data_IF_752861077072
#
_entry.id   IF_752861077072
#
_cell.length_a   1.000
_cell.length_b   1.000
_cell.length_c   1.000
_cell.angle_alpha   90.00
_cell.angle_beta   90.00
_cell.angle_gamma   90.00
#
_symmetry.space_group_name_H-M   'P 1'
#
loop_
_entity.id
_entity.type
_entity.pdbx_description
1 polymer ?
#
# COMPACT_ATOMS: atom_id res chain seq x y z
N UNK A 1 -2.93 15.57 -8.91
CA UNK A 1 -3.05 14.06 -9.70
C UNK A 1 -1.77 13.23 -8.81
N UNK A 2 -0.82 14.21 -9.10
CA UNK A 2 0.64 13.44 -8.56
C UNK A 2 0.57 13.03 -7.02
N UNK A 3 -0.08 13.62 -6.18
CA UNK A 3 -0.02 13.61 -4.72
C UNK A 3 -1.08 12.18 -4.61
N UNK A 4 -1.91 12.29 -5.05
CA UNK A 4 -2.97 10.96 -5.31
C UNK A 4 -2.23 9.99 -6.30
N UNK A 5 -1.45 10.24 -6.83
CA UNK A 5 -0.50 8.74 -7.68
C UNK A 5 0.35 8.34 -6.72
N UNK A 6 1.20 9.38 -5.89
CA UNK A 6 1.99 8.90 -5.36
C UNK A 6 1.23 8.36 -3.64
N UNK A 7 0.21 8.94 -3.38
CA UNK A 7 -0.19 7.99 -2.55
C UNK A 7 -0.89 7.25 -2.54
N UNK A 8 -1.41 6.55 -3.36
CA UNK A 8 -1.77 5.71 -4.26
C UNK A 8 -0.79 4.46 -4.24
N UNK A 9 0.05 4.30 -4.77
CA UNK A 9 1.50 3.66 -5.40
C UNK A 9 2.07 3.92 -3.78
N UNK A 10 2.00 4.36 -2.59
CA UNK A 10 2.90 4.48 -1.09
C UNK A 10 1.73 3.17 -0.12
N UNK A 11 0.44 3.96 -0.31
CA UNK A 11 -0.75 2.94 0.23
C UNK A 11 -1.52 1.68 -0.06
N UNK A 12 -1.50 1.63 -1.43
CA UNK A 12 -1.59 0.39 -2.56
C UNK A 12 -0.59 -0.35 -3.48
N UNK A 13 0.21 0.28 -3.99
CA UNK A 13 1.09 -0.08 -4.73
C UNK A 13 2.32 -0.85 -3.96
N UNK A 14 3.35 -0.57 -3.07
CA UNK A 14 4.27 -0.65 -2.23
C UNK A 14 3.49 -2.06 -1.55
N UNK A 15 2.42 -2.18 -0.84
CA UNK A 15 1.46 -3.38 -0.61
C UNK A 15 1.64 -4.67 -1.88
N UNK A 16 0.81 -3.63 -3.07
CA UNK A 16 0.20 -4.55 -3.96
C UNK A 16 1.83 -4.86 -5.03
N UNK A 17 2.94 -4.85 -4.95
CA UNK A 17 3.99 -4.81 -5.46
C UNK A 17 4.96 -6.05 -4.42
N UNK A 18 4.57 -5.51 -3.07
CA UNK A 18 5.39 -6.87 -2.04
C UNK A 18 4.36 -7.76 -2.37
N UNK A 19 3.10 -7.92 -2.72
CA UNK A 19 2.31 -8.85 -2.78
C UNK A 19 2.45 -9.82 -4.35
N UNK A 20 2.69 -8.85 -5.44
CA UNK A 20 3.01 -9.41 -6.81
C UNK A 20 4.13 -10.51 -6.55
N UNK A 21 5.13 -10.16 -5.78
CA UNK A 21 6.45 -10.33 -5.17
C UNK A 21 6.26 -11.78 -4.36
N UNK A 22 5.42 -11.75 -3.47
CA UNK A 22 5.25 -12.87 -2.85
C UNK A 22 4.02 -14.33 -3.61
N UNK A 23 3.50 -13.64 -4.19
CA UNK A 23 2.63 -14.21 -5.49
C UNK A 23 3.95 -14.81 -6.20
N UNK A 24 4.50 -14.50 -6.70
CA UNK A 24 5.58 -14.99 -7.45
C UNK A 24 6.80 -16.16 -6.82
N UNK A 25 6.86 -15.65 -5.46
CA UNK A 25 7.57 -16.66 -4.31
C UNK A 25 6.88 -17.65 -3.82
N UNK A 26 5.20 -17.64 -3.88
CA UNK A 26 4.68 -18.97 -3.72
C UNK A 26 4.62 -19.54 -4.71
N UNK A 27 4.51 -19.54 -6.31
CA UNK A 27 4.45 -20.63 -7.01
C UNK A 27 6.18 -21.16 -7.49
N UNK A 28 7.04 -20.56 -7.03
CA UNK A 28 8.22 -21.04 -6.99
C UNK A 28 8.48 -21.66 -5.52
N UNK A 29 8.02 -21.61 -4.57
CA UNK A 29 7.82 -22.45 -3.39
C UNK A 29 6.64 -24.56 -4.24
N UNK A 30 5.82 -23.55 -4.63
CA UNK A 30 4.84 -24.82 -4.97
C UNK A 30 5.58 -25.89 -6.03
N UNK A 31 6.30 -25.12 -7.25
CA UNK A 31 6.83 -25.75 -8.24
C UNK A 31 8.28 -26.82 -7.69
N UNK A 32 8.67 -26.16 -6.87
CA UNK A 32 10.00 -26.59 -5.93
C UNK A 32 9.25 -28.15 -4.96
N UNK A 33 8.25 -28.02 -4.56
CA UNK A 33 7.31 -28.52 -3.93
C UNK A 33 7.00 -30.09 -4.69
N UNK A 34 6.57 -29.75 -5.66
CA UNK A 34 6.02 -30.48 -6.84
C UNK A 34 7.56 -30.85 -7.32
N UNK A 35 8.41 -30.89 -7.36
CA UNK A 35 9.48 -31.25 -8.15
C UNK A 35 10.61 -32.47 -6.81
N UNK A 36 10.24 -31.94 -5.59
CA UNK A 36 10.63 -32.52 -4.58
C UNK A 36 10.02 -33.80 -4.28
N UNK A 37 8.55 -33.89 -4.22
CA UNK A 37 8.02 -34.87 -4.72
C UNK A 37 7.92 -36.38 -5.40
N UNK A 38 8.23 -35.79 -6.77
CA UNK A 38 8.05 -36.26 -7.79
C UNK A 38 9.85 -36.83 -7.94
N UNK A 39 10.66 -36.45 -7.41
CA UNK A 39 12.25 -36.84 -7.00
C UNK A 39 12.18 -37.83 -5.82
N UNK A 40 11.21 -37.70 -4.82
CA UNK A 40 11.34 -39.04 -3.77
C UNK A 40 10.21 -39.89 -4.34
N UNK A 41 9.45 -39.67 -5.15
CA UNK A 41 8.48 -40.43 -6.00
C UNK A 41 9.46 -42.00 -6.84
N UNK A 42 10.62 -41.05 -8.05
CA UNK A 42 11.46 -41.79 -8.50
C UNK A 42 12.88 -42.53 -7.71
N UNK A 43 13.44 -41.69 -6.70
CA UNK A 43 13.36 -42.84 -5.19
C UNK A 43 13.10 -44.15 -5.34
N UNK A 44 11.79 -44.09 -4.61
CA UNK A 44 10.81 -44.99 -3.77
C UNK A 44 10.99 -46.37 -5.16
N UNK A 45 10.42 -45.89 -6.45
CA UNK A 45 10.63 -46.81 -7.50
C UNK A 45 11.64 -47.32 -7.74
N UNK A 46 12.80 -46.48 -8.17
CA UNK A 46 14.34 -47.35 -7.85
C UNK A 46 14.61 -48.03 -6.53
N UNK A 47 14.34 -47.65 -5.60
CA UNK A 47 14.20 -48.67 -4.11
C UNK A 47 13.38 -49.95 -4.48
N UNK A 48 12.65 -49.94 -4.78
CA UNK A 48 11.29 -50.90 -5.18
C UNK A 48 11.85 -52.10 -6.35
N UNK A 49 12.58 -51.65 -7.58
CA UNK A 49 13.31 -52.12 -8.44
C UNK A 49 14.32 -53.02 -7.99
N UNK A 50 15.32 -52.05 -7.04
CA UNK A 50 16.72 -53.06 -6.63
C UNK A 50 15.70 -54.12 -5.40
N UNK A 51 15.04 -53.77 -4.84
CA UNK A 51 14.56 -54.78 -3.62
C UNK A 51 13.52 -56.01 -4.70
N UNK A 52 12.91 -55.72 -5.83
CA UNK A 52 12.60 -56.64 -7.04
C UNK A 52 13.48 -57.64 -7.58
N UNK A 53 14.39 -57.48 -7.46
CA UNK A 53 15.78 -58.24 -8.09
C UNK A 53 16.10 -59.06 -7.30
N UNK A 54 15.31 -60.31 -7.15
CA UNK A 54 15.87 -62.04 -6.03
C UNK A 54 17.17 -62.44 -6.68
N UNK A 55 17.71 -62.89 -5.36
CA UNK A 55 19.11 -63.11 -5.65
C UNK A 55 19.36 -64.26 -6.33
N UNK A 56 20.66 -64.32 -7.52
CA UNK A 56 20.84 -65.40 -7.96
C UNK A 56 21.47 -66.43 -7.17
N UNK A 57 21.44 -67.80 -7.02
CA UNK A 57 22.07 -68.67 -6.78
C UNK A 57 23.24 -69.22 -5.59
N UNK A 58 22.57 -70.36 -4.60
CA UNK A 58 23.49 -70.91 -4.01
C UNK A 58 24.74 -71.27 -4.70
N UNK A 59 25.85 -71.95 -3.84
CA UNK A 59 26.95 -72.46 -4.37
C UNK A 59 27.40 -72.47 -2.68
N UNK A 60 27.81 -73.83 -2.03
CA UNK A 60 28.39 -74.45 -0.89
C UNK A 60 29.56 -73.83 0.08
N UNK A 61 29.53 -74.47 0.96
CA UNK A 61 30.58 -74.26 2.15
C UNK A 61 31.60 -74.83 2.03
N UNK A 62 32.89 -74.18 2.95
CA UNK A 62 33.46 -75.34 3.59
C UNK A 62 34.23 -74.52 5.02
N UNK A 63 33.72 -75.19 5.96
CA UNK A 63 34.17 -75.52 7.59
C UNK A 63 35.52 -74.78 8.02
N UNK A 64 34.97 -74.28 9.15
CA UNK A 64 36.59 -74.31 10.23
C UNK A 64 37.22 -73.82 10.21
N UNK A 65 37.51 -72.79 10.94
CA UNK A 65 38.85 -72.85 12.15
C UNK A 65 38.98 -71.40 13.08
N UNK A 66 38.23 -71.86 14.19
CA UNK A 66 38.81 -71.07 15.44
C UNK A 66 38.52 -69.24 15.96
N UNK A 67 37.52 -69.50 16.55
CA UNK A 67 37.29 -68.36 17.71
C UNK A 67 38.44 -67.57 18.12
N UNK A 68 38.51 -66.02 18.89
CA UNK A 68 38.08 -65.49 19.73
C UNK A 68 37.35 -64.25 20.23
N UNK A 69 36.44 -63.91 20.90
CA UNK A 69 36.46 -63.02 22.03
C UNK A 69 35.90 -61.90 21.38
N UNK A 70 34.51 -61.68 21.60
CA UNK A 70 33.78 -60.47 22.17
C UNK A 70 34.38 -59.13 22.22
N UNK A 71 33.39 -57.80 21.09
CA UNK A 71 33.26 -56.47 21.85
C UNK A 71 32.63 -55.82 21.05
N UNK A 72 31.52 -55.29 21.49
CA UNK A 72 30.20 -54.96 20.63
C UNK A 72 30.94 -52.93 20.10
N UNK A 73 30.44 -52.61 19.42
CA UNK A 73 30.89 -51.35 18.94
C UNK A 73 29.92 -50.75 18.56
N UNK A 74 29.84 -49.59 19.46
CA UNK A 74 28.53 -48.39 20.13
C UNK A 74 29.22 -47.50 18.88
N UNK A 75 27.98 -46.67 18.47
CA UNK A 75 27.57 -45.81 17.13
C UNK A 75 28.71 -44.81 17.18
N UNK A 76 29.16 -44.05 16.36
CA UNK A 76 30.22 -42.84 15.74
C UNK A 76 29.16 -41.80 15.95
N UNK A 77 29.25 -41.17 16.96
CA UNK A 77 29.28 -39.90 17.62
C UNK A 77 29.82 -38.97 16.01
N UNK A 78 29.05 -38.31 15.38
CA UNK A 78 29.75 -37.06 14.68
C UNK A 78 29.74 -35.85 15.30
N UNK A 79 31.24 -35.21 15.98
CA UNK A 79 31.73 -33.95 16.73
C UNK A 79 32.23 -33.02 15.67
N UNK A 80 31.28 -32.10 15.44
CA UNK A 80 31.97 -30.52 15.23
C UNK A 80 33.04 -30.22 16.04
N UNK A 81 34.43 -29.95 15.95
CA UNK A 81 35.32 -29.13 16.97
C UNK A 81 35.16 -27.40 16.74
N UNK A 82 34.28 -27.39 18.36
CA UNK A 82 34.46 -25.76 18.39
C UNK A 82 35.80 -25.63 19.28
N UNK A 83 37.00 -24.83 19.08
CA UNK A 83 37.47 -24.43 19.91
C UNK A 83 38.90 -22.85 18.85
N UNK A 84 39.30 -22.43 19.52
CA UNK A 84 39.38 -21.62 20.66
C UNK A 84 39.64 -19.83 20.37
N UNK A 85 39.40 -18.68 21.48
CA UNK A 85 39.33 -18.00 22.18
C UNK A 85 40.77 -17.38 22.06
N UNK A 86 40.70 -16.29 21.57
CA UNK A 86 41.52 -14.61 22.58
C UNK A 86 42.70 -14.70 22.26
N UNK A 87 43.59 -13.69 21.89
CA UNK A 87 44.38 -12.55 22.21
C UNK A 87 44.94 -11.44 21.76
N UNK A 88 44.25 -10.58 22.79
CA UNK A 88 44.28 -8.97 22.83
C UNK A 88 45.62 -8.86 22.67
N UNK A 89 46.54 -7.63 22.31
CA UNK A 89 47.52 -6.70 22.76
C UNK A 89 48.58 -7.01 21.71
N UNK A 90 49.31 -6.38 20.58
CA UNK A 90 50.28 -6.32 20.20
C UNK A 90 50.20 -5.07 19.06
N UNK A 91 49.96 -3.97 19.09
CA UNK A 91 50.76 -2.96 18.15
C UNK A 91 49.87 -1.98 18.32
N UNK A 92 50.52 -0.89 19.03
CA UNK A 92 50.88 0.57 19.36
C UNK A 92 52.12 0.72 19.35
N UNK A 93 53.01 0.86 18.53
CA UNK A 93 54.34 1.94 18.58
C UNK A 93 54.26 2.26 17.11
N UNK A 94 54.63 3.75 17.12
CA UNK A 94 55.59 4.04 16.07
C UNK A 94 54.99 4.35 14.59
N UNK A 95 54.32 5.48 14.37
CA UNK A 95 55.19 6.77 13.68
C UNK A 95 54.35 8.21 13.58
N UNK A 96 54.96 9.09 14.90
CA UNK A 96 54.71 10.22 15.13
C UNK A 96 54.78 11.24 13.94
N UNK A 97 54.10 11.67 13.71
CA UNK A 97 54.48 13.68 13.51
C UNK A 97 53.91 14.66 12.95
N UNK A 98 53.11 15.40 13.08
CA UNK A 98 53.02 17.12 13.09
C UNK A 98 51.74 17.57 12.04
N UNK A 99 50.82 18.51 13.86
CA UNK A 99 50.06 19.52 14.12
C UNK A 99 51.59 20.73 13.88
N UNK A 100 51.01 22.13 12.95
CA UNK A 100 49.76 23.15 13.51
C UNK A 100 48.95 23.89 12.71
N UNK A 101 47.59 23.99 12.68
CA UNK A 101 46.79 25.34 13.26
C UNK A 101 46.77 26.32 11.94
N UNK A 102 46.24 27.58 12.23
CA UNK A 102 45.07 27.61 11.09
C UNK A 102 44.68 28.91 10.65
N UNK A 103 44.06 29.35 9.61
CA UNK A 103 43.59 30.31 8.92
C UNK A 103 42.34 30.54 8.25
N UNK A 104 41.52 31.23 8.86
CA UNK A 104 40.34 32.06 8.06
C UNK A 104 41.05 33.44 8.66
N UNK A 105 40.68 34.53 8.03
CA UNK A 105 39.73 35.04 6.90
C UNK A 105 40.09 35.98 5.55
N UNK A 106 39.60 36.00 4.57
CA UNK A 106 40.39 37.35 3.83
C UNK A 106 38.60 37.43 2.83
N UNK A 107 37.95 38.60 3.16
CA UNK A 107 36.91 40.07 2.35
C UNK A 107 38.88 40.37 2.09
N UNK A 108 37.91 41.51 1.07
CA UNK A 108 37.29 42.19 0.52
C UNK A 108 37.86 41.85 -1.73
N UNK A 109 37.11 43.14 -2.52
CA UNK A 109 36.19 44.24 -2.02
C UNK A 109 34.90 44.44 -3.06
N UNK A 110 34.06 44.97 -3.00
CA UNK A 110 32.62 45.88 -3.61
C UNK A 110 32.73 46.27 -4.48
N UNK A 111 32.05 45.82 -5.82
CA UNK A 111 32.09 46.67 -6.97
C UNK A 111 30.12 47.76 -6.85
N UNK A 112 31.47 48.96 -6.77
CA UNK A 112 30.32 50.27 -6.39
C UNK A 112 29.62 50.75 -7.98
N UNK A 113 28.64 50.67 -7.27
CA UNK A 113 27.70 51.25 -8.75
C UNK A 113 27.97 53.02 -8.75
N UNK A 114 28.60 53.30 -10.49
CA UNK A 114 28.34 54.30 -11.38
C UNK A 114 27.30 54.59 -11.59
N UNK A 115 26.89 56.01 -11.65
CA UNK A 115 25.32 56.46 -12.28
C UNK A 115 25.23 57.14 -13.55
N UNK A 116 24.45 57.10 -13.69
CA UNK A 116 23.76 58.26 -14.60
C UNK A 116 24.22 58.83 -16.45
N UNK A 117 23.28 59.18 -17.34
CA UNK A 117 21.97 60.00 -17.12
C UNK A 117 21.05 59.75 -18.41
N UNK A 118 20.22 59.81 -18.99
CA UNK A 118 18.91 59.76 -19.86
C UNK A 118 18.78 61.52 -19.54
N UNK A 119 18.29 62.16 -20.61
CA UNK A 119 18.47 61.87 -22.16
C UNK A 119 18.56 63.36 -22.37
N UNK A 120 18.86 64.06 -23.96
CA UNK A 120 17.74 65.15 -24.08
C UNK A 120 17.58 64.83 -25.92
N UNK A 121 16.27 65.18 -26.52
CA UNK A 121 15.68 65.57 -27.06
C UNK A 121 15.48 65.06 -28.55
N UNK A 122 14.79 64.74 -29.21
CA UNK A 122 14.47 64.82 -30.78
C UNK A 122 13.95 65.60 -31.38
N UNK A 123 14.90 66.16 -32.65
CA UNK A 123 13.61 66.51 -33.64
C UNK A 123 13.62 65.69 -34.79
N UNK A 124 12.18 64.76 -35.28
CA UNK A 124 11.65 65.56 -36.50
C UNK A 124 11.79 64.60 -37.66
N UNK A 125 10.96 63.56 -38.35
CA UNK A 125 10.46 63.53 -39.36
C UNK A 125 10.86 62.98 -40.82
N UNK A 126 10.29 61.42 -41.15
CA UNK A 126 9.63 61.37 -42.49
C UNK A 126 8.84 60.43 -41.93
N UNK A 127 7.30 60.63 -43.11
CA UNK A 127 6.45 59.11 -42.62
C UNK A 127 6.89 58.28 -44.34
N UNK A 128 7.18 56.88 -43.24
CA UNK A 128 7.13 55.78 -44.76
C UNK A 128 5.98 54.57 -43.96
N UNK A 129 5.04 54.03 -45.21
CA UNK A 129 4.38 53.26 -45.71
C UNK A 129 3.89 52.08 -44.12
N UNK A 130 3.34 51.73 -44.12
CA UNK A 130 2.93 50.26 -43.21
C UNK A 130 3.45 49.35 -43.70
N UNK A 131 4.38 48.21 -42.80
CA UNK A 131 5.40 47.26 -43.41
C UNK A 131 4.20 45.93 -42.92
N UNK A 132 4.06 45.12 -44.14
CA UNK A 132 2.68 43.84 -43.68
C UNK A 132 3.78 43.38 -42.99
N UNK A 133 2.64 42.57 -42.16
CA UNK A 133 2.78 41.97 -40.55
C UNK A 133 3.53 40.70 -41.19
N UNK A 134 5.18 40.56 -40.95
CA UNK A 134 5.55 39.07 -41.10
C UNK A 134 5.04 38.24 -40.14
N UNK A 135 4.72 37.05 -40.44
CA UNK A 135 4.21 35.74 -39.63
C UNK A 135 5.35 36.03 -37.93
N UNK A 136 4.31 36.03 -36.85
CA UNK A 136 5.23 35.49 -35.86
C UNK A 136 5.75 33.85 -35.54
N UNK A 137 6.75 33.40 -35.62
CA UNK A 137 7.02 32.11 -35.20
C UNK A 137 5.89 31.71 -34.04
N UNK A 138 5.42 30.98 -34.91
CA UNK A 138 4.44 29.85 -33.60
C UNK A 138 5.13 28.96 -32.58
N UNK A 139 6.03 29.92 -31.42
CA UNK A 139 6.49 29.29 -30.48
C UNK A 139 5.78 27.81 -29.83
N UNK A 140 6.56 26.58 -29.60
CA UNK A 140 5.45 25.71 -29.85
C UNK A 140 4.74 25.47 -28.43
N UNK A 141 4.12 24.62 -27.88
CA UNK A 141 3.28 24.97 -26.60
C UNK A 141 4.64 24.19 -25.79
N UNK A 142 5.09 25.48 -24.84
CA UNK A 142 6.00 25.23 -23.83
C UNK A 142 5.69 24.35 -22.67
N UNK A 143 5.63 22.50 -23.01
CA UNK A 143 5.47 22.11 -22.08
C UNK A 143 5.52 22.56 -20.61
N UNK A 144 4.63 22.40 -19.84
CA UNK A 144 5.38 22.70 -18.07
C UNK A 144 6.23 22.17 -17.90
N UNK A 145 7.13 22.99 -17.45
CA UNK A 145 8.77 22.63 -17.38
C UNK A 145 8.11 22.27 -15.76
N UNK A 146 8.16 21.54 -14.95
CA UNK A 146 8.14 20.78 -13.51
C UNK A 146 9.31 21.76 -12.98
N UNK A 147 9.17 22.67 -12.27
CA UNK A 147 10.64 22.96 -11.64
C UNK A 147 11.07 21.81 -10.77
N UNK A 148 12.09 21.64 -10.81
CA UNK A 148 12.87 20.62 -9.94
C UNK A 148 13.19 21.24 -8.18
N UNK A 149 13.16 22.70 -8.08
CA UNK A 149 12.99 22.99 -6.53
C UNK A 149 11.98 23.40 -5.85
N UNK A 150 10.94 23.27 -7.24
CA UNK A 150 9.49 22.94 -6.22
C UNK A 150 9.48 21.65 -6.29
N UNK A 151 9.65 20.62 -6.84
CA UNK A 151 9.80 19.13 -6.35
C UNK A 151 10.37 18.91 -4.90
N UNK A 152 11.59 19.57 -4.99
CA UNK A 152 12.28 19.20 -3.64
C UNK A 152 12.09 19.90 -2.18
N UNK A 153 11.09 21.37 -2.29
CA UNK A 153 10.70 21.71 -1.23
C UNK A 153 9.41 20.74 -0.74
N UNK A 154 8.42 20.55 -2.09
CA UNK A 154 7.44 19.90 -1.27
C UNK A 154 7.24 18.46 -0.40
N UNK A 155 8.90 17.57 -1.09
CA UNK A 155 8.89 16.91 -0.98
C UNK A 155 9.80 16.98 0.47
N UNK A 156 10.71 17.68 0.75
CA UNK A 156 10.99 18.06 2.50
C UNK A 156 9.87 18.34 3.24
N UNK A 157 8.77 19.57 2.72
CA UNK A 157 7.86 20.09 3.58
C UNK A 157 6.84 19.23 4.21
N UNK A 158 6.66 18.43 3.16
CA UNK A 158 4.81 17.34 2.99
C UNK A 158 5.26 16.12 3.36
N UNK A 159 5.85 15.63 2.38
CA UNK A 159 6.28 14.22 2.06
C UNK A 159 6.93 13.55 3.47
N UNK A 160 7.86 13.77 3.66
CA UNK A 160 8.72 13.65 4.32
C UNK A 160 8.17 13.49 5.82
N UNK A 161 7.02 13.63 6.65
CA UNK A 161 6.24 13.14 8.00
C UNK A 161 5.38 12.09 7.79
N UNK A 162 4.78 12.03 6.34
CA UNK A 162 4.27 11.01 5.69
C UNK A 162 4.87 10.00 5.57
N UNK A 163 6.00 9.90 5.04
CA UNK A 163 6.70 9.08 4.63
C UNK A 163 7.58 8.35 6.07
N UNK A 164 7.69 8.76 7.29
CA UNK A 164 8.20 8.70 8.36
C UNK A 164 7.13 7.50 8.98
N UNK A 165 5.80 8.55 8.79
CA UNK A 165 4.75 7.69 9.45
C UNK A 165 4.46 6.26 8.96
N UNK A 166 4.76 6.73 7.64
CA UNK A 166 4.51 4.96 6.95
C UNK A 166 5.71 3.98 7.21
N UNK A 167 6.92 4.00 7.64
CA UNK A 167 7.97 4.08 7.91
C UNK A 167 8.30 3.09 8.69
N UNK A 168 7.52 3.85 10.07
CA UNK A 168 6.95 3.35 11.43
C UNK A 168 5.91 2.37 11.49
N UNK A 169 4.80 2.76 10.76
CA UNK A 169 3.61 1.65 10.76
C UNK A 169 3.97 0.27 9.62
N UNK A 170 4.63 0.20 9.28
CA UNK A 170 5.39 -0.96 8.23
C UNK A 170 6.81 -1.32 9.26
N UNK A 171 7.10 -0.69 10.02
CA UNK A 171 7.97 -1.17 11.28
C UNK A 171 7.53 -1.79 12.25
N UNK A 172 6.16 -1.13 12.55
CA UNK A 172 5.43 -1.93 13.64
C UNK A 172 4.54 -3.51 13.33
N UNK A 173 4.33 -3.61 11.85
CA UNK A 173 4.31 -4.57 10.84
C UNK A 173 4.95 -5.86 10.55
N UNK A 174 6.30 -5.33 10.68
CA UNK A 174 7.71 -6.50 10.49
C UNK A 174 7.91 -6.66 11.23
N UNK A 175 8.25 -6.11 12.70
CA UNK A 175 8.27 -6.28 14.40
C UNK A 175 7.32 -7.32 14.90
N UNK A 176 5.75 -6.91 14.43
CA UNK A 176 4.44 -8.05 14.91
C UNK A 176 5.08 -9.42 14.49
N UNK A 177 5.29 -9.36 13.15
CA UNK A 177 5.51 -10.57 12.41
C UNK A 177 6.79 -11.43 12.50
N UNK A 178 8.05 -10.71 12.90
CA UNK A 178 9.05 -11.46 12.68
C UNK A 178 9.72 -10.56 14.13
N UNK A 179 9.29 -12.24 14.75
CA UNK A 179 10.13 -12.20 16.45
C UNK A 179 11.68 -12.48 16.72
N UNK A 180 11.97 -11.76 16.60
CA UNK A 180 13.94 -12.07 16.83
C UNK A 180 14.27 -10.81 17.75
N UNK A 181 15.28 -11.48 18.40
CA UNK A 181 16.05 -10.73 19.60
C UNK A 181 15.25 -10.65 21.28
N UNK A 182 15.66 -9.21 21.30
CA UNK A 182 14.98 -8.80 22.62
C UNK A 182 13.38 -9.07 22.92
N UNK A 183 12.25 -8.98 21.12
CA UNK A 183 10.95 -9.39 21.34
C UNK A 183 10.70 -11.05 21.78
N UNK A 184 11.93 -11.73 21.34
CA UNK A 184 11.14 -13.08 21.82
C UNK A 184 10.93 -13.51 23.60
N UNK A 185 11.90 -12.83 24.28
CA UNK A 185 11.44 -12.78 25.61
C UNK A 185 10.51 -12.08 26.34
N UNK A 186 9.77 -10.65 25.74
CA UNK A 186 8.70 -9.73 25.84
C UNK A 186 7.25 -10.85 25.91
N UNK A 187 6.61 -11.01 26.96
CA UNK A 187 5.54 -11.35 26.55
C UNK A 187 4.22 -10.84 25.83
N UNK A 188 3.43 -11.70 25.43
CA UNK A 188 2.55 -10.89 24.26
C UNK A 188 1.94 -9.72 24.47
N UNK A 189 1.55 -9.99 25.70
CA UNK A 189 1.07 -8.62 26.19
C UNK A 189 1.93 -7.08 26.76
N UNK A 190 3.11 -7.46 26.38
CA UNK A 190 3.77 -6.56 26.79
C UNK A 190 4.55 -6.10 25.66
N UNK A 191 4.28 -6.78 24.42
CA UNK A 191 4.68 -6.43 23.15
C UNK A 191 3.52 -5.48 22.31
N UNK A 192 1.72 -5.92 22.89
CA UNK A 192 1.07 -5.37 22.12
C UNK A 192 0.75 -3.79 23.21
N UNK A 193 1.06 -3.37 24.27
CA UNK A 193 1.55 -2.42 25.18
C UNK A 193 2.55 -1.36 24.54
N UNK A 194 3.70 -2.17 24.35
CA UNK A 194 4.46 -1.44 23.80
C UNK A 194 3.96 -0.96 22.52
N UNK A 195 3.33 -1.26 20.91
CA UNK A 195 2.94 -1.04 20.52
C UNK A 195 1.80 0.29 20.57
N UNK A 196 0.64 -0.11 21.18
CA UNK A 196 -0.07 0.78 21.91
C UNK A 196 0.34 2.12 22.60
N UNK A 197 1.56 1.93 23.38
CA UNK A 197 2.00 3.01 24.13
C UNK A 197 3.02 4.13 22.82
N UNK A 198 3.29 3.13 21.66
CA UNK A 198 3.81 3.92 20.69
C UNK A 198 3.11 4.98 19.50
N UNK A 199 1.77 4.55 19.80
CA UNK A 199 0.96 5.07 18.86
C UNK A 199 0.40 6.31 19.53
N UNK A 200 -0.02 5.48 20.65
CA UNK A 200 -0.52 6.78 21.66
C UNK A 200 0.38 7.88 21.47
N UNK A 201 1.71 7.89 21.90
CA UNK A 201 2.95 8.88 22.10
C UNK A 201 3.05 9.43 20.76
N UNK A 202 2.92 9.11 19.34
CA UNK A 202 2.97 9.49 18.13
C UNK A 202 1.79 10.30 17.89
N UNK A 203 0.35 10.02 18.48
CA UNK A 203 -0.75 10.18 18.59
C UNK A 203 -0.54 11.91 19.35
N UNK A 204 -0.34 11.56 20.46
CA UNK A 204 0.12 12.89 21.75
C UNK A 204 0.39 13.66 21.23
N UNK A 205 1.97 13.28 20.72
CA UNK A 205 2.68 14.49 20.19
C UNK A 205 1.96 15.17 18.80
N UNK A 206 1.22 14.60 17.86
CA UNK A 206 0.52 14.89 16.92
C UNK A 206 -0.63 16.17 17.29
N UNK A 207 -1.10 15.29 18.46
CA UNK A 207 -2.08 16.43 18.92
C UNK A 207 -1.80 17.74 19.61
N UNK A 208 -0.45 17.95 20.26
CA UNK A 208 0.15 18.53 20.91
C UNK A 208 0.46 19.68 20.08
N UNK A 209 0.93 19.59 18.70
CA UNK A 209 1.68 19.83 17.74
C UNK A 209 0.60 20.86 17.17
N UNK A 210 -0.57 19.85 16.88
CA UNK A 210 -1.67 20.77 16.15
C UNK A 210 -2.02 21.77 16.97
N UNK A 211 -2.56 21.77 18.29
CA UNK A 211 -2.64 22.91 19.06
C UNK A 211 -2.07 24.17 19.44
N UNK A 212 -0.71 23.57 19.69
CA UNK A 212 0.52 24.37 19.96
C UNK A 212 0.72 25.71 18.69
N UNK A 213 0.97 24.87 17.32
CA UNK A 213 1.81 25.11 16.61
C UNK A 213 0.87 25.79 15.07
N UNK A 214 0.41 26.46 14.87
CA UNK A 214 -0.65 26.59 13.89
C UNK A 214 0.18 26.09 12.34
N UNK A 215 1.14 26.63 12.66
CA UNK A 215 2.43 26.52 11.36
C UNK A 215 2.94 25.03 11.08
N UNK A 216 2.12 24.04 11.83
CA UNK A 216 2.85 22.89 12.09
C UNK A 216 1.52 21.78 12.09
N UNK A 217 0.14 22.37 12.10
CA UNK A 217 -0.95 22.11 12.16
C UNK A 217 -0.85 20.66 11.30
N UNK A 218 -0.57 20.94 9.57
CA UNK A 218 -0.33 19.63 8.59
C UNK A 218 0.57 18.42 9.17
N UNK A 219 1.36 18.55 9.92
CA UNK A 219 2.43 17.55 10.38
C UNK A 219 1.90 17.18 11.80
N UNK A 220 1.05 18.18 12.70
CA UNK A 220 0.30 17.38 13.45
C UNK A 220 -1.08 16.67 13.37
N UNK A 221 -1.08 16.88 12.10
CA UNK A 221 -2.72 15.93 11.59
C UNK A 221 -2.07 14.53 11.10
N UNK A 222 -0.95 14.42 10.34
CA UNK A 222 -0.59 13.35 9.70
C UNK A 222 -0.12 12.69 10.91
N UNK A 223 0.77 13.13 11.82
CA UNK A 223 1.09 12.21 13.51
C UNK A 223 0.30 11.47 14.12
N UNK A 224 -1.30 12.56 13.92
CA UNK A 224 -2.21 11.86 15.03
C UNK A 224 -3.05 10.53 14.16
N UNK A 225 -2.78 11.19 12.67
CA UNK A 225 -3.54 9.98 11.87
C UNK A 225 -2.79 8.72 11.88
N UNK A 226 -0.95 8.83 11.41
CA UNK A 226 -0.35 8.14 12.11
C UNK A 226 -0.82 7.03 13.28
N UNK A 227 -0.83 7.92 14.55
CA UNK A 227 -0.85 6.85 15.78
C UNK A 227 -2.24 6.10 15.96
N UNK A 228 -3.32 7.09 15.40
CA UNK A 228 -4.54 6.64 15.41
C UNK A 228 -4.33 5.03 14.72
N UNK A 229 -4.24 5.52 13.34
CA UNK A 229 -3.38 3.81 12.64
C UNK A 229 -2.81 3.20 13.21
N UNK A 230 -1.62 3.37 13.67
CA UNK A 230 -0.84 2.48 14.43
C UNK A 230 -1.68 1.97 16.28
N UNK A 231 -2.55 2.51 16.57
CA UNK A 231 -3.42 2.05 17.44
C UNK A 231 -4.48 1.00 16.80
N UNK A 232 -5.26 0.91 15.59
CA UNK A 232 -5.85 0.23 14.88
C UNK A 232 -5.39 -0.81 14.66
N UNK A 233 -3.86 -0.70 13.68
CA UNK A 233 -3.26 -2.09 13.81
C UNK A 233 -2.34 -2.61 14.85
N UNK A 234 -2.35 -2.04 15.71
CA UNK A 234 -2.23 -2.90 16.91
C UNK A 234 -3.43 -3.98 17.03
N UNK A 235 -4.28 -3.27 16.87
CA UNK A 235 -5.90 -4.12 17.84
C UNK A 235 -5.99 -5.11 16.59
N UNK A 236 -5.66 -5.05 15.21
CA UNK A 236 -5.82 -5.98 14.37
C UNK A 236 -5.07 -7.04 14.69
N UNK A 237 -3.26 -7.11 14.75
CA UNK A 237 -2.57 -7.42 14.94
C UNK A 237 -2.59 -8.33 16.72
N UNK A 238 -3.37 -8.00 17.15
CA UNK A 238 -3.30 -8.79 18.46
C UNK A 238 -4.34 -9.59 18.29
N UNK A 239 -4.91 -10.19 17.27
CA UNK A 239 -6.21 -11.11 17.38
C UNK A 239 -5.21 -12.08 16.05
N UNK A 240 -5.10 -11.03 14.67
CA UNK A 240 -4.56 -11.92 13.95
C UNK A 240 -3.08 -12.64 13.60
N UNK A 241 -2.25 -11.76 14.04
CA UNK A 241 -0.49 -11.84 13.84
C UNK A 241 -0.15 -13.35 15.62
N UNK A 242 0.02 -14.02 15.54
CA UNK A 242 0.27 -15.33 15.95
C UNK A 242 1.13 -14.45 17.10
N UNK A 243 2.49 -13.90 16.66
CA UNK A 243 3.47 -14.14 17.62
C UNK A 243 3.34 -12.54 18.89
N UNK A 244 2.11 -11.72 18.19
CA UNK A 244 1.25 -10.78 19.39
C UNK A 244 0.21 -10.88 19.63
N UNK A 245 -0.27 -12.56 19.34
CA UNK A 245 -1.77 -12.60 19.97
C UNK A 245 -2.32 -12.36 21.02
N UNK A 246 -2.98 -11.68 21.43
CA UNK A 246 -3.27 -11.68 22.88
C UNK A 246 -5.53 -11.10 23.45
N UNK A 247 -5.72 -11.17 21.92
CA UNK A 247 -7.38 -11.31 21.69
C UNK A 247 -7.73 -12.77 21.12
N UNK A 248 -8.08 -13.67 21.61
CA UNK A 248 -8.47 -14.68 21.10
C UNK A 248 -10.65 -14.99 20.27
N UNK A 249 -10.71 -13.73 20.87
CA UNK A 249 -11.87 -13.86 20.21
C UNK A 249 -12.19 -12.90 19.16
N UNK A 250 -12.66 -13.07 17.73
CA UNK A 250 -12.99 -12.35 16.84
C UNK A 250 -13.70 -11.50 16.26
N UNK A 251 -15.27 -11.67 17.15
CA UNK A 251 -16.23 -10.54 17.34
C UNK A 251 -15.59 -9.54 18.60
N UNK A 252 -14.83 -9.44 19.48
CA UNK A 252 -14.37 -8.54 20.65
C UNK A 252 -13.22 -7.67 19.56
N UNK A 253 -12.38 -8.53 19.04
CA UNK A 253 -11.92 -7.43 17.67
C UNK A 253 -12.40 -7.02 16.85
N UNK A 254 -13.31 -7.21 16.25
CA UNK A 254 -13.65 -7.14 15.47
C UNK A 254 -14.96 -5.43 16.12
N UNK A 255 -15.77 -5.90 17.13
CA UNK A 255 -16.26 -4.53 17.86
C UNK A 255 -14.96 -3.37 18.15
N UNK A 256 -13.94 -3.73 18.64
CA UNK A 256 -13.16 -2.68 18.93
C UNK A 256 -12.36 -2.28 17.94
N UNK A 257 -12.37 -2.33 16.41
CA UNK A 257 -11.88 -2.40 15.45
C UNK A 257 -13.12 -1.31 14.66
N UNK A 258 -14.11 -1.62 14.88
CA UNK A 258 -15.69 -0.87 14.36
C UNK A 258 -15.14 0.28 15.25
N UNK A 259 -15.52 0.56 16.76
CA UNK A 259 -15.62 1.14 17.56
C UNK A 259 -14.62 2.08 17.58
N UNK A 260 -13.18 1.75 17.53
CA UNK A 260 -12.30 2.75 17.39
C UNK A 260 -12.18 3.26 15.68
N UNK A 261 -12.70 2.55 14.45
CA UNK A 261 -12.75 3.13 13.36
C UNK A 261 -13.98 4.31 13.29
N UNK A 262 -14.97 3.95 13.92
CA UNK A 262 -15.55 5.24 14.09
C UNK A 262 -15.52 5.89 14.72
N UNK A 263 -14.32 5.80 15.88
CA UNK A 263 -13.69 7.32 16.47
C UNK A 263 -12.51 8.06 15.84
N UNK A 264 -12.09 7.16 15.00
CA UNK A 264 -11.79 7.95 13.80
C UNK A 264 -12.15 8.85 12.60
N UNK A 265 -13.08 8.56 12.34
CA UNK A 265 -14.11 9.24 11.76
C UNK A 265 -14.44 10.23 11.78
N UNK A 266 -15.39 9.80 13.29
CA UNK A 266 -15.79 11.10 14.16
C UNK A 266 -14.51 12.03 14.35
N UNK A 267 -13.59 12.12 14.78
CA UNK A 267 -12.33 12.50 14.91
C UNK A 267 -11.82 13.95 13.83
N UNK A 268 -11.63 13.00 12.21
CA UNK A 268 -11.76 13.47 10.80
C UNK A 268 -12.53 14.18 10.34
N UNK A 269 -13.84 14.11 10.61
CA UNK A 269 -14.84 14.79 10.89
C UNK A 269 -14.76 16.07 11.79
N UNK A 270 -14.44 16.16 13.00
CA UNK A 270 -14.65 16.90 14.24
C UNK A 270 -13.06 18.25 13.47
N UNK A 271 -11.91 17.15 13.26
CA UNK A 271 -11.02 18.55 13.12
C UNK A 271 -11.08 18.93 10.97
N UNK A 272 -12.04 18.41 10.61
CA UNK A 272 -12.12 18.73 9.01
C UNK A 272 -10.56 18.32 8.21
N UNK A 273 -10.26 17.07 9.36
CA UNK A 273 -9.13 17.19 8.46
C UNK A 273 -9.01 15.47 7.84
N UNK A 274 -8.73 15.77 6.25
CA UNK A 274 -8.65 14.85 5.00
C UNK A 274 -8.17 13.37 5.25
N UNK A 275 -6.52 14.04 5.76
CA UNK A 275 -5.13 13.18 6.35
C UNK A 275 -5.89 12.77 7.12
N UNK A 276 -6.15 12.88 8.44
CA UNK A 276 -6.84 11.42 9.27
C UNK A 276 -7.94 10.67 8.32
N UNK A 277 -9.03 11.23 8.14
CA UNK A 277 -9.97 10.55 7.32
C UNK A 277 -9.30 9.50 6.40
N UNK A 278 -8.29 9.71 5.49
CA UNK A 278 -7.57 9.07 4.63
C UNK A 278 -6.86 7.66 4.88
N UNK A 279 -6.25 7.67 6.45
CA UNK A 279 -5.44 7.05 7.12
C UNK A 279 -6.65 5.91 8.14
N UNK A 280 -7.70 6.56 8.02
CA UNK A 280 -8.87 5.89 8.64
C UNK A 280 -9.39 4.81 7.75
N UNK A 281 -9.53 5.20 7.19
CA UNK A 281 -10.15 4.47 5.42
C UNK A 281 -9.18 3.59 5.12
N UNK A 282 -7.93 3.63 4.74
CA UNK A 282 -6.92 3.35 4.20
C UNK A 282 -6.46 2.07 5.97
N UNK A 283 -6.46 2.45 6.80
CA UNK A 283 -5.81 1.06 7.94
C UNK A 283 -7.55 0.10 7.99
N UNK A 284 -8.89 0.39 7.50
CA UNK A 284 -9.88 -0.24 7.79
C UNK A 284 -9.82 -0.82 6.42
N UNK A 285 -9.43 -0.55 5.15
CA UNK A 285 -9.41 -1.68 3.96
C UNK A 285 -7.90 -2.32 4.36
N UNK A 286 -6.66 -1.78 4.89
CA UNK A 286 -5.40 -2.95 5.28
C UNK A 286 -6.24 -4.38 6.19
N UNK A 287 -6.86 -3.89 6.99
CA UNK A 287 -7.54 -5.03 8.00
C UNK A 287 -8.38 -5.89 7.56
N UNK A 288 -8.93 -5.12 6.69
CA UNK A 288 -10.23 -6.02 5.54
C UNK A 288 -9.50 -7.18 4.59
N UNK A 289 -8.42 -6.68 4.22
CA UNK A 289 -8.11 -7.46 2.91
C UNK A 289 -6.45 -8.25 3.45
N UNK A 290 -5.71 -8.17 4.37
CA UNK A 290 -4.74 -8.29 5.09
C UNK A 290 -5.16 -9.59 5.65
N UNK A 291 -5.71 -10.14 5.81
CA UNK A 291 -6.41 -11.76 6.48
C UNK A 291 -6.34 -12.62 5.31
N UNK A 292 -6.49 -12.14 4.37
CA UNK A 292 -7.17 -12.92 3.08
C UNK A 292 -5.89 -13.38 2.40
N UNK A 293 -4.10 -12.34 2.80
CA UNK A 293 -3.60 -12.83 2.24
C UNK A 293 -2.68 -13.92 3.64
N UNK A 294 -2.98 -13.97 4.89
CA UNK A 294 -1.71 -14.66 5.87
C UNK A 294 -3.03 -16.01 6.43
N UNK A 295 -4.20 -15.83 6.53
CA UNK A 295 -5.29 -16.55 7.17
C UNK A 295 -6.30 -17.64 5.94
N UNK A 296 -5.97 -17.07 5.41
CA UNK A 296 -6.94 -18.39 4.04
C UNK A 296 -8.60 -18.16 4.33
N UNK A 297 -8.92 -17.82 5.51
CA UNK A 297 -10.46 -17.92 5.89
C UNK A 297 -11.27 -16.83 6.48
N UNK A 298 -11.58 -16.04 5.56
CA UNK A 298 -12.13 -14.77 5.72
C UNK A 298 -13.40 -15.21 5.03
N UNK A 299 -14.64 -14.97 6.23
CA UNK A 299 -16.08 -15.20 4.95
C UNK A 299 -15.81 -13.94 4.20
N UNK A 300 -16.53 -14.62 2.61
CA UNK A 300 -16.67 -13.63 1.35
C UNK A 300 -17.83 -12.49 1.82
N UNK A 301 -18.70 -12.89 3.22
CA UNK A 301 -19.88 -11.86 3.36
C UNK A 301 -19.14 -10.86 4.48
N UNK A 302 -18.02 -11.10 4.71
CA UNK A 302 -17.88 -10.13 6.20
C UNK A 302 -16.88 -9.15 5.36
N UNK A 303 -16.22 -9.89 3.85
CA UNK A 303 -15.34 -8.73 3.22
C UNK A 303 -16.32 -8.01 2.50
N UNK A 304 -17.29 -8.56 1.99
CA UNK A 304 -18.53 -8.21 1.21
C UNK A 304 -19.24 -6.77 2.04
N UNK A 305 -19.34 -7.05 3.16
CA UNK A 305 -20.35 -5.99 4.08
C UNK A 305 -19.18 -4.77 4.66
N UNK A 306 -17.33 -4.90 4.96
CA UNK A 306 -16.52 -4.28 5.03
C UNK A 306 -16.24 -3.25 3.37
N UNK A 307 -16.20 -3.92 2.56
CA UNK A 307 -15.72 -2.79 1.94
C UNK A 307 -17.06 -2.33 1.44
N UNK A 308 -18.04 -2.45 1.40
CA UNK A 308 -19.49 -1.64 0.78
C UNK A 308 -19.78 -0.49 2.27
N UNK A 309 -18.96 -0.81 3.61
CA UNK A 309 -19.30 0.03 4.51
C UNK A 309 -18.14 1.28 4.19
N UNK A 310 -17.33 0.29 3.98
CA UNK A 310 -16.07 1.74 3.68
C UNK A 310 -16.01 2.87 1.97
N UNK A 311 -16.98 2.13 1.23
CA UNK A 311 -17.40 2.78 0.25
C UNK A 311 -18.35 3.86 0.26
N UNK A 312 -19.47 3.56 1.44
CA UNK A 312 -20.31 4.97 1.60
C UNK A 312 -19.68 5.62 2.77
N UNK A 313 -18.56 5.08 3.64
CA UNK A 313 -17.99 5.36 4.42
C UNK A 313 -17.29 7.26 3.81
N UNK A 314 -16.36 6.42 2.69
CA UNK A 314 -15.75 7.47 1.80
C UNK A 314 -16.62 7.93 0.94
N UNK A 315 -17.74 7.82 0.53
CA UNK A 315 -18.60 8.76 -0.19
C UNK A 315 -19.34 9.77 0.93
N UNK A 316 -19.41 9.39 1.73
CA UNK A 316 -20.55 10.12 2.85
C UNK A 316 -19.48 11.41 3.52
N UNK A 317 -17.55 11.12 3.26
CA UNK A 317 -17.01 12.00 3.64
C UNK A 317 -16.86 13.01 2.29
N UNK A 318 -17.01 12.22 1.17
CA UNK A 318 -17.07 13.33 0.25
C UNK A 318 -18.36 14.25 -0.01
N UNK A 319 -19.55 14.13 0.41
CA UNK A 319 -20.53 14.22 0.03
C UNK A 319 -20.48 15.57 1.46
N UNK A 320 -20.10 15.00 2.53
CA UNK A 320 -20.02 16.21 3.95
C UNK A 320 -18.91 17.44 3.68
N UNK A 321 -18.16 16.95 3.40
CA UNK A 321 -16.94 17.81 3.33
C UNK A 321 -16.39 18.02 1.85
N UNK A 322 -16.45 17.60 0.79
CA UNK A 322 -16.31 17.98 -0.39
C UNK A 322 -14.30 17.70 -0.57
N UNK A 323 -14.13 16.39 -0.27
CA UNK A 323 -13.04 15.68 -0.36
C UNK A 323 -13.11 14.66 -1.51
N UNK A 324 -12.62 14.96 -2.96
CA UNK A 324 -12.98 14.34 -4.05
C UNK A 324 -12.08 13.07 -3.89
N UNK A 325 -10.67 13.42 -3.25
CA UNK A 325 -9.70 12.13 -2.95
C UNK A 325 -9.95 11.05 -2.31
N UNK A 326 -11.21 11.39 -1.46
CA UNK A 326 -11.86 9.66 -0.93
C UNK A 326 -12.38 9.19 -1.55
N UNK A 327 -13.54 9.14 -2.11
CA UNK A 327 -13.77 8.45 -3.23
C UNK A 327 -13.16 7.53 -4.39
N UNK A 328 -12.01 8.45 -4.54
CA UNK A 328 -11.51 7.99 -5.85
C UNK A 328 -10.25 6.64 -5.10
N UNK A 329 -9.83 6.81 -4.15
CA UNK A 329 -8.44 6.07 -3.60
C UNK A 329 -9.41 4.37 -2.46
N UNK A 330 -10.84 4.91 -2.49
CA UNK A 330 -11.82 4.38 -1.90
C UNK A 330 -11.89 3.25 -3.12
N UNK A 331 -12.47 3.57 -3.96
CA UNK A 331 -12.91 3.17 -5.52
C UNK A 331 -11.59 2.54 -5.98
N UNK A 332 -10.45 2.77 -5.80
CA UNK A 332 -9.20 1.92 -6.12
C UNK A 332 -9.46 0.71 -5.53
N UNK A 333 -8.94 1.14 -4.27
CA UNK A 333 -8.86 -0.03 -3.02
C UNK A 333 -10.09 -1.04 -2.82
N UNK A 334 -11.46 -0.72 -3.01
CA UNK A 334 -12.40 -1.50 -3.02
C UNK A 334 -12.68 -2.48 -4.36
N UNK A 335 -12.27 -1.87 -5.27
CA UNK A 335 -12.05 -2.86 -6.81
C UNK A 335 -10.75 -3.64 -6.99
N UNK A 336 -9.02 -2.98 -6.60
CA UNK A 336 -8.08 -3.97 -6.48
C UNK A 336 -8.52 -4.95 -5.51
N UNK A 337 -8.76 -4.53 -4.37
CA UNK A 337 -8.95 -5.62 -3.23
C UNK A 337 -10.22 -6.86 -3.69
N UNK A 338 -10.98 -6.17 -4.73
CA UNK A 338 -12.29 -7.24 -5.20
C UNK A 338 -11.16 -8.18 -6.11
N UNK A 339 -10.39 -7.58 -6.80
CA UNK A 339 -9.58 -8.54 -7.80
C UNK A 339 -8.49 -9.46 -6.84
N UNK A 340 -8.16 -8.48 -5.89
CA UNK A 340 -7.13 -9.61 -4.88
C UNK A 340 -8.01 -11.23 -4.48
N UNK A 341 -9.11 -10.58 -3.97
CA UNK A 341 -10.02 -11.67 -3.48
C UNK A 341 -10.53 -12.67 -4.68
N UNK A 342 -10.68 -12.04 -6.18
CA UNK A 342 -10.90 -12.63 -7.66
C UNK A 342 -9.93 -13.94 -7.39
N UNK A 343 -8.46 -13.53 -7.32
CA UNK A 343 -7.73 -14.48 -7.51
C UNK A 343 -6.93 -15.21 -6.47
N UNK A 344 -7.19 -15.05 -5.41
CA UNK A 344 -7.52 -16.08 -4.44
C UNK A 344 -8.14 -17.04 -4.00
N UNK A 345 -9.46 -17.01 -4.51
CA UNK A 345 -10.37 -18.15 -4.37
C UNK A 345 -10.50 -18.67 -5.70
N UNK A 346 -10.41 -20.02 -5.73
CA UNK A 346 -10.37 -20.67 -6.79
C UNK A 346 -11.65 -20.92 -7.44
N UNK A 347 -12.66 -21.08 -6.87
CA UNK A 347 -14.01 -21.34 -7.43
C UNK A 347 -14.88 -19.83 -6.86
N UNK A 348 -14.82 -18.67 -7.15
CA UNK A 348 -15.91 -17.65 -6.97
C UNK A 348 -17.36 -17.91 -7.45
N UNK A 349 -18.04 -17.97 -6.23
CA UNK A 349 -19.62 -18.30 -7.31
C UNK A 349 -19.74 -16.71 -7.84
N UNK A 350 -20.16 -16.91 -9.38
CA UNK A 350 -20.85 -15.76 -10.01
C UNK A 350 -21.57 -14.68 -8.89
N UNK A 351 -22.92 -15.39 -8.45
CA UNK A 351 -23.66 -14.55 -7.46
C UNK A 351 -22.92 -13.39 -6.22
N UNK A 352 -22.08 -13.82 -6.01
CA UNK A 352 -20.75 -13.20 -4.85
C UNK A 352 -20.30 -11.99 -5.71
N UNK A 353 -19.52 -12.83 -6.87
CA UNK A 353 -19.00 -11.52 -7.82
C UNK A 353 -19.18 -10.52 -8.11
N UNK A 354 -20.80 -10.79 -8.64
CA UNK A 354 -21.83 -9.58 -9.39
C UNK A 354 -22.40 -8.63 -8.61
N UNK A 355 -22.74 -9.75 -6.97
CA UNK A 355 -23.38 -8.99 -5.86
C UNK A 355 -22.37 -7.83 -5.48
N UNK A 356 -20.89 -8.47 -5.54
CA UNK A 356 -20.20 -7.22 -5.48
C UNK A 356 -19.43 -6.35 -5.70
N UNK A 357 -19.70 -6.50 -7.16
CA UNK A 357 -18.97 -5.51 -7.97
C UNK A 357 -20.26 -4.61 -8.48
N UNK A 358 -21.72 -4.86 -8.41
CA UNK A 358 -22.75 -4.14 -8.56
C UNK A 358 -22.84 -3.45 -7.05
N UNK A 359 -23.06 -3.98 -6.34
CA UNK A 359 -23.04 -2.91 -4.78
C UNK A 359 -22.19 -1.68 -5.10
N UNK A 360 -20.57 -1.85 -4.98
CA UNK A 360 -20.18 -1.17 -5.35
C UNK A 360 -19.82 -0.30 -6.20
N UNK A 361 -20.43 -0.72 -7.69
CA UNK A 361 -20.28 0.38 -8.46
C UNK A 361 -22.09 1.17 -8.03
N UNK A 362 -22.65 0.45 -7.72
CA UNK A 362 -24.08 1.40 -7.28
C UNK A 362 -23.92 2.77 -6.21
N UNK A 363 -23.03 2.02 -5.21
CA UNK A 363 -22.05 3.55 -4.03
C UNK A 363 -21.23 4.58 -4.86
N UNK A 364 -20.46 4.03 -5.71
CA UNK A 364 -19.80 5.33 -6.35
C UNK A 364 -20.68 5.96 -7.32
N UNK A 365 -21.64 5.09 -7.97
CA UNK A 365 -22.63 6.10 -9.46
C UNK A 365 -23.30 6.90 -8.20
N UNK A 366 -23.71 5.93 -6.97
CA UNK A 366 -25.02 7.45 -6.27
C UNK A 366 -23.79 8.40 -5.47
N UNK A 367 -22.39 8.36 -5.60
CA UNK A 367 -21.65 9.55 -5.15
C UNK A 367 -22.16 10.75 -6.27
N UNK A 368 -21.47 10.54 -7.37
CA UNK A 368 -21.83 11.66 -8.42
C UNK A 368 -23.25 12.22 -8.73
N UNK A 369 -24.47 11.23 -8.89
CA UNK A 369 -25.72 11.66 -8.37
C UNK A 369 -25.91 12.85 -7.07
N UNK A 370 -25.23 12.25 -6.09
CA UNK A 370 -25.90 12.87 -4.71
C UNK A 370 -24.69 14.36 -4.66
N UNK A 371 -23.67 14.12 -5.25
CA UNK A 371 -22.77 15.64 -5.10
C UNK A 371 -23.17 16.43 -5.81
N UNK A 372 -23.66 18.14 -4.96
CA UNK A 372 -23.94 19.29 -5.78
C UNK A 372 -22.80 19.83 -6.44
N UNK A 373 -23.14 20.31 -7.35
CA UNK A 373 -22.58 21.50 -8.01
C UNK A 373 -21.48 22.04 -7.35
N UNK A 374 -20.29 21.93 -7.80
CA UNK A 374 -18.70 22.56 -6.93
C UNK A 374 -17.81 21.04 -6.23
N UNK A 375 -18.41 20.08 -6.10
CA UNK A 375 -17.49 18.77 -5.55
C UNK A 375 -16.91 18.43 -6.79
N UNK A 376 -17.35 17.89 -7.61
CA UNK A 376 -16.33 17.62 -8.98
C UNK A 376 -16.49 18.75 -10.39
N UNK A 377 -15.50 18.85 -10.81
CA UNK A 377 -14.96 19.15 -11.66
C UNK A 377 -15.80 18.15 -13.03
N UNK A 378 -16.48 18.77 -14.11
CA UNK A 378 -17.43 18.13 -15.38
C UNK A 378 -16.25 16.98 -15.99
N UNK A 379 -15.28 17.15 -15.69
CA UNK A 379 -13.61 16.29 -16.25
C UNK A 379 -13.22 15.36 -15.17
N UNK A 380 -13.56 15.59 -13.96
CA UNK A 380 -13.35 14.59 -12.41
C UNK A 380 -14.58 13.57 -12.78
N UNK A 381 -15.65 14.12 -12.60
CA UNK A 381 -17.43 13.26 -12.66
C UNK A 381 -17.34 12.17 -13.64
N UNK A 382 -16.81 12.79 -15.28
CA UNK A 382 -16.81 11.95 -15.98
C UNK A 382 -15.98 10.32 -16.08
N UNK A 383 -14.12 11.02 -15.56
CA UNK A 383 -13.54 10.36 -15.12
C UNK A 383 -13.95 9.43 -14.19
N UNK A 384 -14.02 9.83 -12.93
CA UNK A 384 -14.85 8.74 -11.75
C UNK A 384 -15.65 7.57 -12.00
N UNK A 385 -16.80 8.27 -13.22
CA UNK A 385 -17.98 7.47 -13.50
C UNK A 385 -17.06 6.45 -14.38
N UNK A 386 -16.80 6.99 -15.47
CA UNK A 386 -16.26 5.97 -16.49
C UNK A 386 -14.84 4.66 -16.03
N UNK A 387 -14.18 5.30 -14.63
CA UNK A 387 -13.49 4.16 -13.96
C UNK A 387 -14.35 3.12 -13.42
N UNK A 388 -15.71 3.97 -12.58
CA UNK A 388 -16.42 2.76 -11.88
C UNK A 388 -17.02 2.10 -12.81
N UNK A 389 -17.51 2.38 -13.99
CA UNK A 389 -18.08 1.58 -15.38
C UNK A 389 -17.12 0.47 -15.91
N UNK A 390 -15.87 0.98 -16.16
CA UNK A 390 -15.05 0.12 -16.64
C UNK A 390 -14.36 -1.00 -15.72
N UNK A 391 -14.43 -0.35 -14.30
CA UNK A 391 -13.35 -1.56 -13.56
C UNK A 391 -14.24 -2.58 -13.35
N UNK A 392 -15.83 -2.26 -13.05
CA UNK A 392 -17.17 -3.10 -13.07
C UNK A 392 -17.20 -4.22 -14.22
N UNK A 393 -17.10 -3.46 -15.55
CA UNK A 393 -17.34 -4.28 -16.28
C UNK A 393 -16.26 -4.80 -16.70
N UNK A 394 -15.24 -4.95 -16.78
CA UNK A 394 -14.01 -5.41 -17.07
C UNK A 394 -13.89 -6.43 -15.89
N UNK A 395 -14.19 -6.33 -14.69
CA UNK A 395 -14.31 -7.38 -13.42
C UNK A 395 -15.18 -8.41 -13.76
N UNK A 396 -16.45 -8.14 -14.23
CA UNK A 396 -17.17 -9.13 -14.49
C UNK A 396 -16.81 -9.79 -15.50
N UNK A 397 -16.82 -9.19 -16.58
CA UNK A 397 -16.65 -10.04 -17.91
C UNK A 397 -15.27 -11.37 -18.25
N UNK A 398 -14.50 -10.98 -17.25
CA UNK A 398 -13.62 -12.22 -16.94
C UNK A 398 -14.42 -13.08 -16.74
N UNK A 399 -15.64 -13.27 -15.56
CA UNK A 399 -16.08 -14.30 -14.74
C UNK A 399 -17.17 -14.72 -15.95
N UNK A 400 -18.39 -13.86 -16.56
CA UNK A 400 -19.22 -14.36 -17.33
C UNK A 400 -18.42 -14.78 -18.19
N UNK A 401 -17.30 -14.43 -19.21
CA UNK A 401 -16.93 -15.40 -20.41
C UNK A 401 -16.23 -16.68 -19.50
N UNK A 402 -15.31 -16.71 -18.32
CA UNK A 402 -14.83 -18.23 -17.58
C UNK A 402 -15.92 -19.17 -17.66
N UNK A 403 -17.06 -18.52 -17.24
CA UNK A 403 -18.28 -19.84 -16.81
C UNK A 403 -19.61 -19.55 -17.52
N UNK A 404 -19.83 -18.87 -18.68
CA UNK A 404 -20.92 -18.11 -19.37
C UNK A 404 -20.85 -17.87 -20.54
N UNK A 405 -19.64 -18.19 -21.30
CA UNK A 405 -19.59 -17.73 -22.30
C UNK A 405 -20.42 -17.53 -23.36
N UNK A 406 -21.41 -18.64 -23.69
CA UNK A 406 -22.74 -18.56 -24.49
C UNK A 406 -23.62 -17.17 -24.06
N UNK A 407 -23.84 -16.73 -23.33
CA UNK A 407 -24.49 -16.09 -22.55
C UNK A 407 -24.24 -15.02 -21.77
N UNK A 408 -22.74 -14.40 -22.59
CA UNK A 408 -21.87 -13.49 -22.40
C UNK A 408 -22.70 -12.20 -22.62
N UNK A 409 -23.51 -12.00 -24.14
CA UNK A 409 -24.45 -11.01 -24.51
C UNK A 409 -25.16 -10.36 -23.61
N UNK A 410 -25.57 -11.09 -22.51
CA UNK A 410 -26.69 -10.43 -21.25
C UNK A 410 -25.69 -9.73 -20.46
N UNK A 411 -24.55 -10.00 -20.13
CA UNK A 411 -23.91 -8.82 -19.33
C UNK A 411 -23.72 -7.35 -20.11
N UNK A 412 -23.29 -6.81 -21.35
CA UNK A 412 -23.71 -5.92 -21.90
C UNK A 412 -24.88 -5.07 -21.82
N UNK A 413 -25.53 -5.53 -22.72
CA UNK A 413 -27.26 -5.60 -23.13
C UNK A 413 -27.44 -5.08 -21.49
N UNK A 414 -27.63 -5.44 -19.85
CA UNK A 414 -27.98 -5.10 -18.73
C UNK A 414 -26.67 -3.75 -17.84
N UNK A 415 -25.70 -3.96 -18.77
CA UNK A 415 -24.89 -2.42 -18.08
C UNK A 415 -25.34 -1.35 -19.26
N UNK A 416 -26.01 -1.93 -20.42
CA UNK A 416 -26.01 -0.56 -21.65
C UNK A 416 -27.26 0.05 -20.99
N UNK A 417 -28.37 -0.83 -20.50
CA UNK A 417 -29.82 -0.66 -19.80
C UNK A 417 -29.31 0.30 -18.44
N UNK A 418 -28.87 -0.28 -18.07
CA UNK A 418 -28.72 0.65 -16.42
C UNK A 418 -27.79 1.79 -16.63
N UNK A 419 -27.10 2.10 -17.78
CA UNK A 419 -25.95 3.46 -18.10
C UNK A 419 -26.97 4.23 -18.69
N UNK A 420 -28.34 3.93 -19.94
CA UNK A 420 -29.11 5.11 -20.61
C UNK A 420 -30.10 5.17 -19.21
N UNK A 421 -30.76 4.30 -18.35
CA UNK A 421 -31.52 4.63 -17.21
C UNK A 421 -30.54 5.47 -16.47
N UNK A 422 -29.36 5.64 -16.10
CA UNK A 422 -28.18 6.61 -14.95
C UNK A 422 -27.98 7.82 -16.17
N UNK A 423 -28.20 8.13 -17.44
CA UNK A 423 -28.41 8.80 -18.63
C UNK A 423 -29.13 9.53 -18.35
N UNK A 424 -30.56 9.05 -18.50
CA UNK A 424 -31.99 10.06 -18.37
C UNK A 424 -31.76 10.20 -17.31
N UNK A 425 -31.99 9.66 -16.13
CA UNK A 425 -31.81 9.90 -14.83
C UNK A 425 -31.03 11.48 -14.61
N UNK A 426 -29.90 11.57 -15.05
CA UNK A 426 -29.18 12.64 -15.07
C UNK A 426 -29.49 13.64 -15.90
N UNK A 427 -29.92 13.42 -16.84
CA UNK A 427 -30.77 14.61 -17.38
C UNK A 427 -31.47 15.06 -16.72
N UNK A 428 -32.38 14.51 -16.39
CA UNK A 428 -33.83 14.85 -15.30
C UNK A 428 -33.46 15.62 -13.73
N UNK A 429 -32.44 15.07 -13.41
CA UNK A 429 -32.20 15.77 -11.91
C UNK A 429 -30.95 16.19 -12.01
N UNK A 430 -30.36 16.61 -13.20
CA UNK A 430 -29.27 17.11 -12.80
C UNK A 430 -29.49 19.54 -13.98
N UNK A 431 -30.92 18.86 -14.59
CA UNK A 431 -31.01 19.66 -15.71
C UNK A 431 -31.43 21.11 -14.17
N UNK A 432 -32.00 21.07 -13.40
CA UNK A 432 -32.31 22.27 -12.31
C UNK A 432 -30.86 22.51 -11.99
N UNK A 433 -29.63 22.38 -12.21
CA UNK A 433 -28.27 22.32 -11.84
C UNK A 433 -27.84 23.15 -13.51
N UNK A 434 -27.98 23.12 -14.43
CA UNK A 434 -27.10 23.53 -15.19
C UNK A 434 -27.25 24.96 -15.45
N UNK A 435 -25.80 25.59 -15.03
CA UNK A 435 -24.59 25.52 -15.87
C UNK A 435 -25.17 25.77 -17.50
N UNK A 436 -25.81 26.74 -17.67
CA UNK A 436 -26.38 27.53 -18.90
C UNK A 436 -26.19 28.76 -18.43
N UNK A 437 -25.76 29.53 -17.41
CA UNK A 437 -25.10 30.98 -17.29
C UNK A 437 -23.73 30.90 -17.54
N UNK A 438 -23.35 31.26 -18.56
CA UNK A 438 -22.28 32.19 -19.28
C UNK A 438 -21.91 32.86 -18.63
N UNK A 439 -20.61 33.68 -17.94
CA UNK A 439 -20.44 35.05 -17.58
C UNK A 439 -19.22 34.54 -17.37
#
# INVERSE_FOLDING_TARGET
MGELICMGLVVLGLPLAVLLKALGTAREVDDLKQKVQRLQGRLNEMGDQLAGTKPLGQSEPPTETKQAALAKPEPKHFTLPSDFKESRESRLAEKQKKTPAPKQPSIPPPIIPSPKPAPPAAPAAKPSEPPKPKPKPVEPPRLPRVDAQSIEMKLGTYWFVRIGVVLVLTGLGVLAYYNRGLFVELSHLAKVSLFYLLSAAMGGVGCWLQRTREKLKNYGQVLLAGGFAGVYFTTYAAHVIAPVKVIDNATIALLLLFAWGGFMVWVADRLKSEIVALFAIGASYYATYVPLIHSGGVSHWVILFSNLVLAVAAVGFMLRNRWLKMPVLSLSASYAGFLLWRLRVDEPSLTIAVSFAVSLWVVYTAAVFLSRSGAFSDRERAAFLTANNAAMFGLLTVDVLKYHEPKFWILPMFVGVALLGCAVAAARWLEDQSLSRKS
#
